data_IF_089641642650
#
_entry.id   IF_089641642650
#
_cell.length_a   1.000
_cell.length_b   1.000
_cell.length_c   1.000
_cell.angle_alpha   90.00
_cell.angle_beta   90.00
_cell.angle_gamma   90.00
#
_symmetry.space_group_name_H-M   'P 1'
#
loop_
_entity.id
_entity.type
_entity.pdbx_description
1 polymer ?
#
# COMPACT_ATOMS: atom_id res chain seq x y z
N UNK A 1 -35.26 -27.15 1.39
CA UNK A 1 -34.27 -25.35 2.24
C UNK A 1 -33.60 -25.54 2.60
N UNK A 2 -32.79 -26.50 3.40
CA UNK A 2 -31.73 -26.67 3.84
C UNK A 2 -30.59 -27.43 4.33
N UNK A 3 -29.94 -26.87 3.66
CA UNK A 3 -28.04 -27.22 3.17
C UNK A 3 -27.52 -25.71 2.04
N UNK A 4 -27.45 -25.02 3.08
CA UNK A 4 -26.75 -23.84 2.77
C UNK A 4 -26.07 -22.42 3.55
N UNK A 5 -25.77 -23.57 4.64
CA UNK A 5 -24.80 -23.33 5.86
C UNK A 5 -23.58 -23.74 5.46
N UNK A 6 -22.91 -22.82 4.53
CA UNK A 6 -21.35 -22.99 4.05
C UNK A 6 -20.44 -22.41 5.10
N UNK A 7 -20.30 -23.46 6.27
CA UNK A 7 -19.45 -23.18 7.28
C UNK A 7 -18.45 -22.22 6.59
N UNK A 8 -17.95 -20.71 6.71
CA UNK A 8 -17.44 -19.80 6.63
C UNK A 8 -15.72 -20.62 7.38
N UNK A 9 -14.85 -21.07 6.39
CA UNK A 9 -13.65 -21.17 6.86
C UNK A 9 -13.13 -20.74 8.14
N UNK A 10 -12.97 -21.50 9.72
CA UNK A 10 -12.78 -20.59 10.81
C UNK A 10 -11.29 -20.38 10.54
N UNK A 11 -11.36 -18.94 9.87
CA UNK A 11 -10.00 -18.89 10.02
C UNK A 11 -9.41 -18.45 11.31
N UNK A 12 -8.88 -19.15 11.49
CA UNK A 12 -8.17 -19.74 12.95
C UNK A 12 -6.68 -17.97 12.78
N UNK A 13 -7.53 -17.37 13.55
CA UNK A 13 -6.51 -15.96 13.24
C UNK A 13 -5.42 -16.05 14.26
N UNK A 14 -4.94 -17.26 15.07
CA UNK A 14 -3.57 -17.81 15.28
C UNK A 14 -3.01 -18.16 14.32
N UNK A 15 -3.18 -18.61 13.24
CA UNK A 15 -2.72 -19.36 12.17
C UNK A 15 -2.18 -18.05 10.71
N UNK A 16 -3.09 -17.58 10.89
CA UNK A 16 -2.49 -15.87 10.09
C UNK A 16 -1.58 -15.37 10.99
N UNK A 17 -1.14 -15.13 12.01
CA UNK A 17 -0.52 -14.37 12.59
C UNK A 17 0.86 -14.80 12.30
N UNK A 18 0.61 -16.31 12.94
CA UNK A 18 2.04 -17.26 12.71
C UNK A 18 2.67 -17.16 10.85
N UNK A 19 2.33 -17.58 9.93
CA UNK A 19 1.97 -17.30 8.61
C UNK A 19 2.60 -15.99 8.23
N UNK A 20 2.56 -15.08 8.64
CA UNK A 20 2.53 -13.37 8.44
C UNK A 20 3.98 -13.56 9.16
N UNK A 21 4.49 -13.89 10.38
CA UNK A 21 5.38 -13.80 10.93
C UNK A 21 6.52 -14.64 9.97
N UNK A 22 6.24 -15.77 9.98
CA UNK A 22 6.98 -16.38 8.62
C UNK A 22 7.83 -15.66 7.35
N UNK A 23 6.25 -14.68 7.03
CA UNK A 23 6.58 -14.35 5.50
C UNK A 23 7.46 -12.88 5.94
N UNK A 24 7.34 -12.54 6.94
CA UNK A 24 8.26 -11.34 7.61
C UNK A 24 9.49 -11.15 7.71
N UNK A 25 9.91 -12.88 8.60
CA UNK A 25 11.46 -13.42 8.32
C UNK A 25 12.07 -13.89 7.10
N UNK A 26 11.12 -14.13 6.29
CA UNK A 26 11.79 -14.42 5.20
C UNK A 26 12.04 -13.39 4.55
N UNK A 27 11.03 -12.22 4.03
CA UNK A 27 11.45 -10.66 3.50
C UNK A 27 12.93 -10.35 4.26
N UNK A 28 12.97 -10.27 6.14
CA UNK A 28 14.37 -9.92 6.69
C UNK A 28 15.47 -10.42 6.29
N UNK A 29 15.55 -12.34 5.70
CA UNK A 29 16.47 -13.03 5.45
C UNK A 29 16.85 -12.35 3.85
N UNK A 30 16.03 -12.60 3.27
CA UNK A 30 16.46 -11.82 1.59
C UNK A 30 16.81 -10.55 1.52
N UNK A 31 16.64 -9.81 2.21
CA UNK A 31 17.20 -8.77 2.51
C UNK A 31 18.83 -8.21 3.01
N UNK A 32 18.97 -9.07 4.16
CA UNK A 32 19.92 -9.30 4.29
C UNK A 32 21.16 -10.36 3.60
N UNK A 33 20.36 -11.23 2.62
CA UNK A 33 21.67 -12.03 1.75
C UNK A 33 21.70 -11.28 0.50
N UNK A 34 20.84 -10.33 0.28
CA UNK A 34 21.74 -9.17 -1.19
C UNK A 34 21.58 -8.41 -0.84
N UNK A 35 21.49 -7.32 0.47
CA UNK A 35 22.40 -5.98 0.41
C UNK A 35 23.43 -5.78 1.58
N UNK A 36 23.11 -7.03 2.77
CA UNK A 36 24.05 -6.57 4.63
C UNK A 36 25.99 -6.32 3.98
N UNK A 37 26.45 -7.13 2.21
CA UNK A 37 27.67 -6.47 2.97
C UNK A 37 27.78 -4.92 1.84
N UNK A 38 26.72 -4.50 1.45
CA UNK A 38 26.91 -3.11 1.43
C UNK A 38 26.34 -1.90 2.23
N UNK A 39 25.85 -2.70 3.78
CA UNK A 39 25.32 -1.53 4.46
C UNK A 39 26.14 -1.75 6.17
N UNK A 40 26.28 -0.50 6.76
CA UNK A 40 26.74 -0.33 7.88
C UNK A 40 25.75 -1.40 8.73
N UNK A 41 24.79 -0.97 8.80
CA UNK A 41 23.05 -1.07 9.66
C UNK A 41 21.67 -1.32 8.91
N UNK A 42 21.42 -2.62 8.96
CA UNK A 42 19.81 -2.69 9.11
C UNK A 42 18.91 -2.82 10.02
N UNK A 43 17.87 -2.15 10.60
CA UNK A 43 16.99 -2.02 11.32
C UNK A 43 15.87 -2.92 10.88
N UNK A 44 15.21 -3.81 10.97
CA UNK A 44 13.63 -3.99 10.84
C UNK A 44 12.69 -3.79 11.78
N UNK A 45 11.75 -3.45 11.87
CA UNK A 45 10.45 -3.18 12.34
C UNK A 45 9.37 -4.02 11.85
N UNK A 46 8.56 -4.79 12.20
CA UNK A 46 7.53 -6.08 11.81
C UNK A 46 6.23 -5.30 12.36
N UNK A 47 5.68 -5.13 10.87
CA UNK A 47 4.39 -4.51 11.63
C UNK A 47 3.34 -5.59 11.06
N UNK A 48 1.98 -5.34 11.46
CA UNK A 48 0.99 -6.64 10.90
C UNK A 48 0.89 -6.25 9.53
N UNK A 49 1.09 -5.46 8.48
CA UNK A 49 1.10 -5.62 7.05
C UNK A 49 1.93 -6.20 6.37
N UNK A 50 3.05 -5.99 6.80
CA UNK A 50 4.51 -5.91 6.39
C UNK A 50 5.90 -5.54 7.35
N UNK A 51 6.82 -5.15 6.83
CA UNK A 51 8.01 -4.97 7.03
C UNK A 51 8.87 -3.79 6.84
N UNK A 52 8.50 -2.98 7.93
CA UNK A 52 9.79 -1.36 7.68
C UNK A 52 11.37 -1.75 7.78
N UNK A 53 12.07 -1.97 6.88
CA UNK A 53 13.40 -1.66 7.02
C UNK A 53 14.23 -0.50 6.66
N UNK A 54 14.89 0.00 7.68
CA UNK A 54 15.99 1.44 7.66
C UNK A 54 17.15 0.53 7.36
N UNK A 55 17.50 1.32 6.35
CA UNK A 55 19.12 0.62 5.55
C UNK A 55 19.55 2.23 5.80
N UNK A 56 21.21 1.58 6.82
CA UNK A 56 22.31 2.89 6.82
C UNK A 56 23.17 2.04 5.67
N UNK A 57 23.52 2.94 5.03
CA UNK A 57 24.46 2.71 3.91
C UNK A 57 25.22 4.03 2.95
N UNK A 58 26.69 3.67 2.66
CA UNK A 58 27.99 4.50 2.00
C UNK A 58 26.54 5.07 0.24
N UNK A 59 26.68 6.29 0.00
CA UNK A 59 26.11 6.51 -0.81
C UNK A 59 26.21 6.12 -2.06
N UNK A 60 27.99 5.61 -2.05
CA UNK A 60 28.63 5.11 -2.87
C UNK A 60 27.96 3.48 -3.64
N UNK A 61 26.94 3.02 -2.70
CA UNK A 61 26.32 1.69 -2.73
C UNK A 61 24.76 1.93 -3.03
N UNK A 62 24.39 2.87 -3.34
CA UNK A 62 22.69 3.77 -3.56
C UNK A 62 22.43 2.54 -5.18
N UNK A 63 23.15 2.92 -5.80
CA UNK A 63 22.57 2.24 -7.21
C UNK A 63 22.37 0.53 -7.50
N UNK A 64 23.43 -0.07 -6.70
CA UNK A 64 23.87 -1.40 -6.49
C UNK A 64 22.65 -1.80 -5.56
N UNK A 65 22.65 -0.88 -4.51
CA UNK A 65 21.58 -1.88 -3.29
C UNK A 65 20.18 -1.48 -3.95
N UNK A 66 20.06 -0.53 -4.44
CA UNK A 66 18.47 -0.39 -5.39
C UNK A 66 18.58 -1.43 -6.60
N UNK A 67 19.27 -1.89 -7.47
CA UNK A 67 19.22 -3.01 -8.08
C UNK A 67 19.11 -4.63 -7.77
N UNK A 68 19.04 -4.30 -6.09
CA UNK A 68 18.60 -5.62 -5.62
C UNK A 68 17.42 -5.35 -5.21
N UNK A 69 16.64 -4.08 -5.06
CA UNK A 69 15.17 -4.16 -4.56
C UNK A 69 13.77 -5.42 -5.62
N UNK A 70 14.54 -5.83 -6.78
CA UNK A 70 13.22 -6.55 -6.80
C UNK A 70 13.43 -7.51 -7.11
N UNK A 71 15.25 -8.10 -7.00
CA UNK A 71 15.49 -9.61 -6.54
C UNK A 71 14.90 -10.23 -5.20
N UNK A 72 14.83 -9.48 -4.42
CA UNK A 72 14.50 -9.18 -2.66
C UNK A 72 12.63 -9.38 -2.51
N UNK A 73 12.53 -8.62 -3.44
CA UNK A 73 10.85 -8.50 -4.00
C UNK A 73 10.04 -9.99 -4.23
N UNK A 74 11.16 -10.22 -5.72
CA UNK A 74 10.33 -11.75 -6.33
C UNK A 74 10.97 -13.07 -5.09
N UNK A 75 11.83 -12.87 -4.33
CA UNK A 75 12.43 -14.08 -4.04
C UNK A 75 11.25 -14.01 -2.74
N UNK A 76 11.35 -13.08 -2.03
CA UNK A 76 9.80 -12.80 -0.78
C UNK A 76 8.90 -13.37 -1.21
N UNK A 77 8.23 -13.02 -2.73
CA UNK A 77 6.98 -13.22 -3.00
C UNK A 77 6.92 -14.15 -3.41
N UNK A 78 7.93 -15.00 -4.22
CA UNK A 78 7.67 -16.66 -4.25
C UNK A 78 7.46 -17.54 -3.19
N UNK A 79 8.05 -17.32 -2.22
CA UNK A 79 7.37 -17.84 -1.09
C UNK A 79 6.28 -17.40 -0.50
N UNK A 80 5.98 -16.29 -0.54
CA UNK A 80 4.95 -16.00 0.18
C UNK A 80 3.90 -16.09 -0.62
N UNK A 81 3.85 -16.13 -2.07
CA UNK A 81 2.65 -17.18 -2.67
C UNK A 81 2.75 -18.27 -2.56
N UNK A 82 3.63 -19.04 -2.60
CA UNK A 82 3.96 -20.75 -2.62
C UNK A 82 3.39 -21.26 -1.27
N UNK A 83 3.24 -20.40 -0.09
CA UNK A 83 3.19 -21.44 1.33
C UNK A 83 1.70 -20.48 1.55
N UNK A 84 1.22 -19.26 0.78
CA UNK A 84 0.45 -18.52 1.62
C UNK A 84 -0.87 -17.56 0.59
N UNK A 85 -0.53 -17.69 -0.66
CA UNK A 85 -1.16 -17.27 -1.75
C UNK A 85 -1.18 -15.44 -1.75
N UNK A 86 0.00 -15.52 -1.08
CA UNK A 86 -0.34 -13.60 -0.70
C UNK A 86 0.86 -13.28 -1.91
N UNK A 87 0.69 -11.97 -2.10
CA UNK A 87 1.78 -11.09 -3.25
C UNK A 87 2.34 -9.60 -2.54
N UNK A 88 3.54 -9.58 -2.59
CA UNK A 88 4.54 -8.57 -2.50
C UNK A 88 5.04 -7.20 -2.90
N UNK A 89 4.64 -6.03 -2.15
CA UNK A 89 5.08 -4.82 -3.15
C UNK A 89 6.04 -4.22 -1.96
N UNK A 90 7.07 -3.88 -2.22
CA UNK A 90 8.28 -3.20 -2.15
C UNK A 90 8.05 -1.67 -2.24
N UNK A 91 8.09 -0.96 -1.02
CA UNK A 91 7.98 0.73 -1.58
C UNK A 91 9.36 1.33 -0.23
N UNK A 92 9.90 2.40 -1.54
CA UNK A 92 11.01 2.74 -1.07
C UNK A 92 10.87 4.18 -1.03
N UNK A 93 10.98 4.45 0.05
CA UNK A 93 11.88 6.34 0.13
C UNK A 93 12.75 6.67 -0.48
N UNK A 94 13.00 8.10 -0.43
CA UNK A 94 14.34 8.59 -0.52
C UNK A 94 15.46 8.35 0.22
N UNK A 95 16.98 8.10 -0.16
CA UNK A 95 17.80 7.85 0.81
C UNK A 95 18.28 9.23 1.52
N UNK A 96 18.40 9.55 2.52
CA UNK A 96 19.19 11.48 2.86
C UNK A 96 19.97 10.73 3.86
N UNK A 97 21.61 11.76 3.49
CA UNK A 97 22.85 11.71 4.36
C UNK A 97 22.46 11.90 5.88
N UNK A 98 21.38 13.24 5.95
CA UNK A 98 21.06 13.71 7.17
C UNK A 98 20.13 12.77 8.04
N UNK A 99 20.51 12.45 9.24
CA UNK A 99 20.06 11.30 9.60
C UNK A 99 18.60 11.88 10.42
N UNK A 100 18.62 13.00 10.60
CA UNK A 100 17.42 13.90 11.15
C UNK A 100 15.95 13.66 10.18
N UNK A 101 16.52 13.36 8.96
CA UNK A 101 15.38 13.18 7.81
C UNK A 101 15.09 11.48 7.48
N UNK A 102 15.39 10.22 7.97
CA UNK A 102 14.50 9.06 8.74
C UNK A 102 13.43 9.62 8.40
N UNK A 103 12.59 9.92 8.95
CA UNK A 103 11.33 9.83 9.39
C UNK A 103 10.64 10.88 8.18
N UNK A 104 11.14 11.19 7.14
CA UNK A 104 10.58 11.25 5.98
C UNK A 104 11.19 10.66 4.89
N UNK A 105 12.07 9.79 5.03
CA UNK A 105 12.17 8.39 4.47
C UNK A 105 10.86 7.70 4.50
N UNK A 106 10.76 7.53 5.59
CA UNK A 106 9.54 6.31 6.21
C UNK A 106 8.61 7.15 5.53
N UNK A 107 8.03 7.95 5.99
CA UNK A 107 6.94 8.70 5.29
C UNK A 107 6.61 8.60 3.48
N UNK A 108 7.88 8.91 2.95
CA UNK A 108 7.99 8.56 1.59
C UNK A 108 7.49 7.29 0.77
N UNK A 109 8.01 6.46 1.71
CA UNK A 109 7.87 4.83 1.55
C UNK A 109 6.65 4.62 1.83
N UNK A 110 5.84 5.13 2.99
CA UNK A 110 4.37 4.91 3.26
C UNK A 110 3.36 5.70 2.10
N UNK A 111 3.85 6.65 1.71
CA UNK A 111 3.32 7.10 0.59
C UNK A 111 3.12 6.80 -1.00
N UNK A 112 4.87 6.27 -1.06
CA UNK A 112 4.78 4.94 -2.43
C UNK A 112 4.08 3.81 -2.23
N UNK A 113 3.57 3.62 -1.12
CA UNK A 113 2.68 2.40 -1.16
C UNK A 113 1.09 2.63 -1.62
N UNK A 114 0.63 4.27 -1.23
CA UNK A 114 -0.83 4.07 -2.04
C UNK A 114 -0.36 4.07 -4.02
N UNK A 115 0.43 4.15 -4.58
CA UNK A 115 0.84 4.19 -5.90
C UNK A 115 0.32 2.71 -6.27
N UNK A 116 0.34 1.78 -5.18
CA UNK A 116 -0.06 0.58 -5.90
C UNK A 116 -1.01 0.58 -6.72
N UNK A 117 -2.34 1.43 -5.76
CA UNK A 117 -3.39 1.21 -6.30
C UNK A 117 -4.08 1.34 -7.88
N UNK A 118 -2.95 2.32 -8.69
CA UNK A 118 -2.93 2.74 -9.91
C UNK A 118 -1.91 2.04 -10.32
N UNK A 119 -0.93 1.94 -10.09
CA UNK A 119 0.20 0.87 -10.78
C UNK A 119 0.13 -0.53 -11.06
N UNK A 120 -0.46 -1.02 -9.51
CA UNK A 120 -0.92 -2.47 -9.53
C UNK A 120 0.14 -3.26 -8.04
N UNK A 121 0.17 -4.31 -7.33
CA UNK A 121 0.70 -4.83 -6.74
C UNK A 121 1.93 -5.16 -7.38
N UNK A 122 3.47 -6.24 -6.99
CA UNK A 122 4.11 -6.76 -7.60
C UNK A 122 5.13 -6.35 -8.34
N UNK A 123 5.61 -4.99 -7.31
CA UNK A 123 6.78 -3.60 -8.02
C UNK A 123 7.27 -3.44 -6.67
N UNK A 124 8.24 -2.95 -7.64
CA UNK A 124 9.44 -2.10 -6.67
C UNK A 124 8.76 -0.70 -6.45
N UNK A 125 8.00 0.06 -5.89
CA UNK A 125 7.55 1.33 -6.00
C UNK A 125 8.46 2.20 -5.30
N UNK A 126 8.94 3.35 -5.82
CA UNK A 126 10.20 4.35 -5.21
C UNK A 126 9.13 5.85 -5.44
N UNK A 127 9.30 6.26 -4.08
CA UNK A 127 8.60 7.70 -3.96
C UNK A 127 9.17 8.52 -5.20
N UNK A 128 7.99 9.21 -5.96
CA UNK A 128 8.61 10.51 -6.94
C UNK A 128 8.27 11.68 -5.68
N UNK A 129 8.98 12.80 -5.65
CA UNK A 129 8.64 13.59 -5.39
C UNK A 129 7.85 15.05 -6.16
N UNK A 130 6.49 14.81 -5.95
CA UNK A 130 5.89 15.71 -6.59
C UNK A 130 6.18 16.89 -6.09
N UNK A 131 6.29 17.91 -7.30
CA UNK A 131 6.78 19.11 -7.20
C UNK A 131 5.95 19.73 -7.18
N UNK A 132 5.09 20.74 -6.70
CA UNK A 132 3.44 21.20 -6.30
C UNK A 132 2.50 20.62 -6.58
N UNK A 133 1.73 20.13 -5.46
CA UNK A 133 -0.07 20.05 -7.13
C UNK A 133 -0.41 21.08 -7.07
N UNK A 134 -0.81 21.05 -8.53
CA UNK A 134 -1.46 22.24 -8.87
C UNK A 134 -3.05 22.28 -8.57
N UNK A 135 -2.80 23.78 -7.38
CA UNK A 135 -4.04 23.88 -6.70
C UNK A 135 -5.37 23.17 -7.58
N UNK A 136 -5.22 23.29 -8.47
CA UNK A 136 -6.20 22.29 -9.84
C UNK A 136 -6.78 20.92 -9.43
N UNK A 137 -5.79 20.22 -9.56
CA UNK A 137 -5.70 19.05 -8.97
C UNK A 137 -6.49 18.91 -7.63
N UNK A 138 -6.44 19.13 -6.49
CA UNK A 138 -6.62 19.22 -5.47
C UNK A 138 -8.03 19.54 -5.53
N UNK A 139 -8.79 21.23 -6.11
CA UNK A 139 -10.06 21.06 -5.88
C UNK A 139 -10.82 19.97 -7.36
N UNK A 140 -9.96 19.46 -8.08
CA UNK A 140 -10.39 18.53 -8.78
C UNK A 140 -10.91 17.33 -8.14
N UNK A 141 -9.63 16.46 -6.79
CA UNK A 141 -9.97 15.60 -6.27
C UNK A 141 -10.89 15.64 -5.42
N UNK A 142 -11.53 16.68 -4.51
CA UNK A 142 -12.34 17.44 -3.79
C UNK A 142 -13.35 17.39 -4.08
N UNK A 143 -13.53 17.82 -5.60
CA UNK A 143 -15.18 17.72 -6.28
C UNK A 143 -15.22 15.97 -6.65
N UNK A 144 -14.42 15.66 -7.14
CA UNK A 144 -14.74 14.08 -7.28
C UNK A 144 -15.42 13.08 -6.14
N UNK A 145 -14.40 13.27 -4.90
CA UNK A 145 -14.72 12.78 -3.43
C UNK A 145 -16.23 13.05 -3.20
N UNK A 146 -16.60 14.50 -2.96
CA UNK A 146 -17.72 15.28 -3.06
C UNK A 146 -18.91 14.47 -3.68
N UNK A 147 -18.82 14.55 -4.97
CA UNK A 147 -19.84 13.62 -5.97
C UNK A 147 -19.74 11.94 -5.74
N UNK A 148 -18.76 11.58 -5.58
CA UNK A 148 -18.34 10.14 -5.05
C UNK A 148 -19.87 9.52 -4.40
N UNK A 149 -19.65 10.29 -2.76
CA UNK A 149 -20.68 10.25 -1.77
C UNK A 149 -21.96 10.83 -2.17
N UNK A 150 -22.01 11.41 -2.59
CA UNK A 150 -23.65 11.69 -3.56
C UNK A 150 -23.81 10.94 -4.52
N UNK A 151 -23.35 10.40 -5.31
CA UNK A 151 -23.86 9.03 -5.82
C UNK A 151 -23.89 8.37 -5.33
N UNK A 152 -23.05 7.64 -4.02
CA UNK A 152 -23.35 6.34 -3.26
C UNK A 152 -24.66 6.65 -2.15
N UNK A 153 -25.27 7.99 -1.74
CA UNK A 153 -26.34 8.24 -1.49
C UNK A 153 -27.72 7.91 -2.10
N UNK A 154 -27.37 8.14 -3.62
CA UNK A 154 -28.61 7.61 -4.90
C UNK A 154 -28.46 6.88 -5.34
N UNK A 155 -27.65 5.75 -5.02
CA UNK A 155 -27.16 4.46 -5.62
C UNK A 155 -26.80 4.70 -6.60
N UNK A 156 -26.82 5.52 -7.42
CA UNK A 156 -26.69 5.56 -9.19
C UNK A 156 -25.08 4.64 -9.11
N UNK A 157 -25.45 3.67 -9.88
CA UNK A 157 -24.33 2.79 -10.25
C UNK A 157 -23.30 3.37 -11.22
N UNK A 158 -23.57 3.58 -12.19
CA UNK A 158 -23.38 4.19 -13.62
C UNK A 158 -22.30 5.19 -13.03
N UNK A 159 -23.08 6.42 -12.83
CA UNK A 159 -22.12 7.49 -12.01
C UNK A 159 -21.18 7.11 -10.88
N UNK A 160 -21.57 6.10 -10.12
CA UNK A 160 -20.45 6.25 -9.22
C UNK A 160 -19.38 5.42 -10.14
N UNK A 161 -19.60 4.14 -11.11
CA UNK A 161 -18.26 3.87 -11.95
C UNK A 161 -17.87 5.27 -12.74
N UNK A 162 -18.55 5.97 -12.76
CA UNK A 162 -17.96 7.11 -13.70
C UNK A 162 -16.65 7.89 -12.89
N UNK A 163 -17.41 8.07 -11.39
CA UNK A 163 -16.31 8.79 -10.62
C UNK A 163 -14.96 7.73 -10.10
N UNK A 164 -15.23 6.78 -9.94
CA UNK A 164 -14.02 6.11 -10.04
C UNK A 164 -13.16 6.02 -11.15
N UNK A 165 -13.42 6.05 -12.41
CA UNK A 165 -12.73 6.07 -13.27
C UNK A 165 -11.74 7.97 -13.43
N UNK A 166 -12.99 8.57 -12.93
CA UNK A 166 -12.10 10.13 -12.73
C UNK A 166 -11.09 10.08 -11.97
N UNK A 167 -11.15 9.33 -10.83
CA UNK A 167 -10.51 9.70 -9.72
C UNK A 167 -8.76 8.44 -10.25
N UNK A 168 -8.94 7.69 -10.75
CA UNK A 168 -7.99 6.80 -11.90
C UNK A 168 -7.39 7.43 -12.56
N UNK A 169 -7.85 8.32 -13.37
CA UNK A 169 -7.27 9.35 -14.07
C UNK A 169 -6.31 10.38 -13.90
N UNK A 170 -6.32 10.65 -12.53
CA UNK A 170 -5.68 11.74 -11.87
C UNK A 170 -4.19 11.05 -12.02
N UNK A 171 -3.28 11.91 -11.87
CA UNK A 171 -1.79 11.42 -12.02
C UNK A 171 -1.64 10.95 -10.42
N UNK A 172 -0.19 9.91 -10.54
CA UNK A 172 -0.46 9.35 -9.28
C UNK A 172 0.23 9.72 -8.09
N UNK A 173 0.71 11.19 -8.05
CA UNK A 173 1.34 11.75 -7.35
C UNK A 173 0.04 11.87 -5.89
N UNK A 174 -0.89 12.89 -7.28
CA UNK A 174 -2.42 13.52 -6.49
C UNK A 174 -2.73 12.05 -5.31
N UNK A 175 -2.66 11.26 -5.68
CA UNK A 175 -3.17 10.30 -4.99
C UNK A 175 -2.19 10.05 -3.68
N UNK A 176 -1.04 10.15 -3.84
CA UNK A 176 0.27 9.33 -2.96
C UNK A 176 0.44 10.77 -1.89
N UNK A 177 -0.58 11.84 -2.04
CA UNK A 177 -0.46 12.62 -1.23
C UNK A 177 -1.21 12.21 0.12
N UNK A 178 -0.76 13.32 1.11
CA UNK A 178 -1.26 13.02 2.23
C UNK A 178 -2.85 12.77 2.35
N UNK A 179 -3.71 14.24 2.29
CA UNK A 179 -4.53 14.49 1.72
C UNK A 179 -5.51 13.92 1.36
N UNK A 180 -5.13 13.73 -0.20
CA UNK A 180 -5.83 12.81 -0.61
C UNK A 180 -5.75 11.36 -0.40
N UNK A 181 -5.38 10.33 0.61
CA UNK A 181 -4.55 9.35 0.88
C UNK A 181 -6.34 9.18 2.43
N UNK A 182 -6.16 10.49 3.14
CA UNK A 182 -7.09 11.29 3.79
C UNK A 182 -8.58 11.03 3.39
N UNK A 183 -9.16 11.65 2.09
CA UNK A 183 -10.18 11.58 1.46
C UNK A 183 -10.50 10.33 1.23
N UNK A 184 -10.01 9.49 0.19
CA UNK A 184 -9.97 8.40 -0.02
C UNK A 184 -10.53 7.31 0.90
N UNK A 185 -9.62 7.34 2.34
CA UNK A 185 -10.21 6.41 2.71
C UNK A 185 -11.10 6.91 4.13
N UNK A 186 -12.21 8.28 4.08
CA UNK A 186 -13.13 8.55 4.45
C UNK A 186 -14.35 7.97 3.23
N UNK A 187 -14.11 8.50 1.85
CA UNK A 187 -14.99 7.90 0.98
C UNK A 187 -15.31 6.02 1.35
N UNK A 188 -13.84 5.37 1.35
CA UNK A 188 -14.25 4.15 1.14
C UNK A 188 -14.96 3.73 2.59
N UNK A 189 -14.94 4.35 3.69
CA UNK A 189 -15.48 3.83 5.18
C UNK A 189 -16.86 4.62 4.78
N UNK A 190 -17.30 5.75 4.64
CA UNK A 190 -18.58 6.17 3.89
C UNK A 190 -19.51 4.93 3.21
N UNK A 191 -18.57 4.51 2.03
CA UNK A 191 -19.18 3.57 0.84
C UNK A 191 -19.93 2.23 1.63
N UNK A 192 -18.99 2.09 2.43
CA UNK A 192 -19.32 0.21 3.38
C UNK A 192 -19.98 0.61 4.53
N UNK A 193 -20.45 2.11 5.14
CA UNK A 193 -21.28 2.31 5.78
C UNK A 193 -22.83 2.41 5.34
N UNK A 194 -22.58 3.06 3.78
CA UNK A 194 -24.23 3.28 3.43
C UNK A 194 -24.41 1.88 2.75
N UNK A 195 -23.72 0.79 2.47
CA UNK A 195 -24.16 -0.33 1.89
C UNK A 195 -23.86 -0.66 2.87
N UNK A 196 -23.82 -1.70 3.95
CA UNK A 196 -24.21 -1.60 5.44
C UNK A 196 -25.54 -1.24 5.94
N UNK A 197 -26.04 -0.02 5.49
CA UNK A 197 -27.03 0.42 5.99
C UNK A 197 -28.41 -0.07 5.17
N UNK A 198 -28.07 0.18 3.94
CA UNK A 198 -29.14 -0.71 2.54
C UNK A 198 -28.87 -1.84 2.86
N UNK A 199 -27.99 -2.86 2.94
CA UNK A 199 -28.30 -4.26 3.40
C UNK A 199 -29.18 -4.48 4.63
N UNK A 200 -29.19 -3.99 6.09
CA UNK A 200 -29.71 -4.03 7.05
C UNK A 200 -31.34 -3.51 6.63
N UNK A 201 -31.75 -2.49 5.80
CA UNK A 201 -33.10 -2.40 5.38
C UNK A 201 -34.04 -3.42 4.92
N UNK A 202 -33.15 -4.45 4.44
CA UNK A 202 -33.68 -5.15 3.05
C UNK A 202 -33.75 -6.58 3.56
N UNK A 203 -33.18 -7.10 4.98
CA UNK A 203 -33.12 -8.10 5.60
C UNK A 203 -34.10 -7.84 6.76
#
# INVERSE_FOLDING_TARGET
LDEMHGEMPNFKENQFYTDLSYIQQQIKMNTNNYIYEYCYEMIFDFRFNGVLAIINYDKQYDEIIKSKFEDIRRDSEEYAIRHYGMSLTLCVGNGYEDHTKVPNSREEAYSSAWARMKQGTRKVLYYKKTFDIHVSYKQKLERIVEQLKSTADTLNVDEFHNMIKQLFDLPDYVLTEYNSRNYLMNFVDTFFEINGKVLAEHM
#
